data_IF_730320468317
#
_entry.id   IF_730320468317
#
_cell.length_a   1.000
_cell.length_b   1.000
_cell.length_c   1.000
_cell.angle_alpha   90.00
_cell.angle_beta   90.00
_cell.angle_gamma   90.00
#
_symmetry.space_group_name_H-M   'P 1'
#
loop_
_entity.id
_entity.type
_entity.pdbx_description
1 polymer ?
#
# COMPACT_ATOMS: atom_id res chain seq x y z
N UNK A 1 -23.97 -3.47 -28.47
CA UNK A 1 -23.23 -4.52 -27.81
C UNK A 1 -22.60 -4.03 -26.66
N UNK A 2 -23.57 -4.38 -25.72
CA UNK A 2 -23.03 -3.96 -24.37
C UNK A 2 -21.30 -4.69 -23.76
N UNK A 3 -20.56 -3.85 -23.76
CA UNK A 3 -19.07 -4.03 -23.32
C UNK A 3 -19.44 -4.91 -21.82
N UNK A 4 -19.51 -6.52 -21.42
CA UNK A 4 -19.49 -6.91 -20.66
C UNK A 4 -18.17 -5.92 -19.48
N UNK A 5 -18.58 -5.61 -18.39
CA UNK A 5 -17.26 -4.81 -17.73
C UNK A 5 -16.48 -6.44 -17.19
N UNK A 6 -15.09 -5.70 -18.18
CA UNK A 6 -13.83 -6.33 -17.88
C UNK A 6 -13.83 -7.55 -17.08
N UNK A 7 -13.60 -8.84 -17.41
CA UNK A 7 -13.91 -10.13 -16.19
C UNK A 7 -12.77 -10.00 -15.33
N UNK A 8 -11.61 -9.32 -16.57
CA UNK A 8 -10.54 -10.02 -15.05
C UNK A 8 -10.67 -8.94 -14.27
N UNK A 9 -10.71 -7.50 -14.70
CA UNK A 9 -10.56 -6.53 -13.83
C UNK A 9 -11.36 -6.89 -12.06
N UNK A 10 -12.41 -7.89 -12.50
CA UNK A 10 -13.29 -8.21 -11.64
C UNK A 10 -12.66 -9.32 -10.80
N UNK A 11 -12.04 -10.27 -11.79
CA UNK A 11 -11.25 -11.24 -10.64
C UNK A 11 -9.98 -11.12 -10.39
N UNK A 12 -9.43 -9.42 -10.60
CA UNK A 12 -8.00 -9.08 -10.36
C UNK A 12 -8.54 -8.21 -8.86
N UNK A 13 -9.47 -7.81 -8.94
CA UNK A 13 -10.24 -7.05 -7.67
C UNK A 13 -10.37 -8.10 -6.51
N UNK A 14 -11.23 -8.96 -7.26
CA UNK A 14 -11.46 -10.22 -5.99
C UNK A 14 -10.02 -10.88 -5.29
N UNK A 15 -8.81 -11.59 -6.18
CA UNK A 15 -7.75 -11.91 -5.95
C UNK A 15 -6.80 -10.68 -4.86
N UNK A 16 -6.72 -9.59 -5.06
CA UNK A 16 -6.60 -8.62 -4.20
C UNK A 16 -6.88 -8.94 -2.97
N UNK A 17 -8.27 -8.39 -3.24
CA UNK A 17 -9.26 -8.65 -1.92
C UNK A 17 -8.84 -9.64 -1.15
N UNK A 18 -9.04 -10.78 -1.34
CA UNK A 18 -8.72 -12.11 -0.85
C UNK A 18 -7.27 -11.93 -0.03
N UNK A 19 -6.19 -11.83 -1.04
CA UNK A 19 -4.96 -12.12 -0.40
C UNK A 19 -4.27 -10.58 0.80
N UNK A 20 -4.76 -9.83 0.49
CA UNK A 20 -4.68 -8.54 1.21
C UNK A 20 -5.57 -8.37 2.60
N UNK A 21 -6.43 -8.57 2.75
CA UNK A 21 -7.48 -8.64 3.30
C UNK A 21 -6.98 -9.68 4.98
N UNK A 22 -6.26 -10.63 4.77
CA UNK A 22 -6.09 -11.73 5.55
C UNK A 22 -4.72 -10.65 6.65
N UNK A 23 -4.13 -9.62 5.95
CA UNK A 23 -3.77 -8.54 7.10
C UNK A 23 -4.55 -7.67 7.51
N UNK A 24 -5.36 -6.30 7.36
CA UNK A 24 -6.51 -6.04 7.59
C UNK A 24 -7.79 -6.00 6.53
N UNK A 25 -8.66 -5.52 7.07
CA UNK A 25 -9.64 -5.12 5.92
C UNK A 25 -9.58 -3.52 5.47
N UNK A 26 -8.59 -2.56 6.11
CA UNK A 26 -8.09 -1.40 5.14
C UNK A 26 -7.55 -1.87 4.12
N UNK A 27 -6.41 -2.80 4.12
CA UNK A 27 -5.31 -3.02 3.95
C UNK A 27 -5.33 -3.04 2.28
N UNK A 28 -6.36 -3.73 1.17
CA UNK A 28 -6.19 -3.96 -0.21
C UNK A 28 -6.48 -2.51 -0.57
N UNK A 29 -7.17 -1.75 0.28
CA UNK A 29 -7.41 -0.06 -0.50
C UNK A 29 -6.00 0.79 -0.35
N UNK A 30 -5.67 0.62 0.65
CA UNK A 30 -4.12 1.19 0.73
C UNK A 30 -3.29 0.70 -0.22
N UNK A 31 -3.02 -0.61 -0.87
CA UNK A 31 -2.28 -1.39 -1.35
C UNK A 31 -2.47 -1.16 -3.06
N UNK A 32 -4.37 -0.47 -3.51
CA UNK A 32 -4.54 -0.22 -4.22
C UNK A 32 -4.10 1.22 -4.41
N UNK A 33 -4.46 1.98 -3.79
CA UNK A 33 -3.76 3.42 -4.08
C UNK A 33 -2.39 3.72 -3.79
N UNK A 34 -1.51 2.71 -3.23
CA UNK A 34 0.06 2.90 -3.64
C UNK A 34 0.66 2.69 -4.44
N UNK A 35 -0.52 2.08 -5.18
CA UNK A 35 0.00 0.62 -6.72
C UNK A 35 -0.99 1.58 -7.60
N UNK A 36 -1.31 2.98 -7.49
CA UNK A 36 -2.54 4.05 -8.17
C UNK A 36 -3.20 3.51 -9.23
N UNK A 37 -3.87 2.09 -8.49
CA UNK A 37 -4.61 1.25 -8.87
C UNK A 37 -4.42 -0.42 -9.65
N UNK A 38 -2.97 -0.10 -10.17
CA UNK A 38 -2.30 -1.46 -10.42
C UNK A 38 -1.95 -2.46 -9.79
N UNK A 39 -3.09 -3.30 -9.59
CA UNK A 39 -3.58 -4.60 -9.03
C UNK A 39 -2.38 -5.50 -9.53
N UNK A 40 -1.99 -5.24 -10.73
CA UNK A 40 -1.87 -6.80 -11.36
C UNK A 40 -0.08 -6.68 -10.76
N UNK A 41 0.41 -5.69 -10.70
CA UNK A 41 1.62 -5.04 -9.87
C UNK A 41 1.87 -5.83 -8.20
N UNK A 42 0.54 -5.04 -7.96
CA UNK A 42 0.44 -5.29 -6.18
C UNK A 42 0.47 -6.99 -6.09
N UNK A 43 0.10 -7.91 -7.07
CA UNK A 43 -0.76 -8.99 -7.18
C UNK A 43 0.84 -9.83 -7.43
N UNK A 44 1.94 -9.50 -8.11
CA UNK A 44 2.99 -10.20 -9.08
C UNK A 44 4.01 -9.82 -7.73
N UNK A 45 4.23 -8.52 -6.70
CA UNK A 45 5.08 -8.15 -6.11
C UNK A 45 4.98 -9.38 -4.64
N UNK A 46 6.50 -9.72 -4.18
CA UNK A 46 6.09 -10.62 -2.65
C UNK A 46 5.23 -9.08 -1.61
N UNK A 47 5.10 -10.36 -0.26
CA UNK A 47 4.58 -9.08 0.70
C UNK A 47 5.16 -8.30 1.44
N UNK A 48 6.54 -8.46 1.42
CA UNK A 48 7.69 -7.19 1.97
C UNK A 48 7.79 -6.51 0.88
N UNK A 49 7.97 -6.63 -0.65
CA UNK A 49 7.79 -5.47 -1.43
C UNK A 49 6.61 -4.55 -1.40
N UNK A 50 5.47 -5.30 -1.00
CA UNK A 50 4.16 -4.84 -1.22
C UNK A 50 4.13 -4.09 -0.04
N UNK A 51 4.30 -4.06 1.61
CA UNK A 51 4.76 -3.37 2.40
C UNK A 51 5.39 -2.75 2.80
N UNK A 52 6.50 -2.58 1.65
CA UNK A 52 7.61 -1.51 1.69
C UNK A 52 6.79 -0.38 0.39
N UNK A 53 6.36 -0.65 -0.40
CA UNK A 53 5.78 0.21 -1.44
C UNK A 53 4.61 0.77 -0.48
N UNK A 54 3.58 0.28 -0.05
CA UNK A 54 2.25 0.77 0.93
C UNK A 54 2.99 1.66 1.89
N UNK A 55 4.11 1.52 2.62
CA UNK A 55 4.78 2.13 3.41
C UNK A 55 5.69 3.30 3.25
N UNK A 56 6.30 3.11 2.17
CA UNK A 56 6.71 4.47 1.58
C UNK A 56 5.69 5.36 0.85
N UNK A 57 4.28 5.31 0.72
CA UNK A 57 3.14 5.78 0.31
C UNK A 57 2.27 6.50 1.63
N UNK A 58 1.91 5.12 2.56
CA UNK A 58 1.62 6.03 3.74
C UNK A 58 2.38 6.95 4.36
N UNK A 59 4.00 7.02 3.88
CA UNK A 59 4.71 8.29 4.32
C UNK A 59 4.48 9.38 3.48
N UNK A 60 4.24 9.25 2.37
CA UNK A 60 3.93 10.35 1.65
C UNK A 60 2.94 11.21 1.92
N UNK A 61 1.90 10.43 2.21
CA UNK A 61 0.84 10.66 2.32
C UNK A 61 0.51 11.54 3.84
N UNK A 62 1.44 11.31 4.55
CA UNK A 62 1.91 11.74 6.24
C UNK A 62 0.84 10.55 7.36
N UNK A 63 0.37 9.84 6.69
CA UNK A 63 0.08 8.89 7.13
C UNK A 63 0.94 7.71 8.10
N UNK A 64 0.88 7.74 9.79
CA UNK A 64 2.00 7.18 10.12
C UNK A 64 2.09 5.79 10.27
N UNK A 65 2.93 4.83 9.46
CA UNK A 65 2.90 3.23 9.79
C UNK A 65 2.93 2.77 11.12
N UNK A 66 1.99 3.31 12.33
CA UNK A 66 1.98 3.09 13.85
C UNK A 66 0.81 2.34 13.87
N UNK A 67 -0.08 2.59 12.89
CA UNK A 67 -1.25 1.45 12.97
C UNK A 67 -1.23 -0.04 13.03
N UNK A 68 -0.08 -1.00 12.38
CA UNK A 68 0.26 -1.72 11.90
C UNK A 68 0.38 -2.90 13.41
N UNK A 69 -0.20 -3.98 13.74
CA UNK A 69 -0.08 -4.57 14.61
C UNK A 69 1.33 -5.53 14.81
N UNK A 70 2.06 -5.63 13.86
CA UNK A 70 2.80 -6.47 12.88
C UNK A 70 4.19 -6.20 12.07
N UNK A 71 4.52 -4.56 11.86
CA UNK A 71 5.56 -4.27 11.63
C UNK A 71 6.23 -3.31 12.63
N UNK A 72 7.19 -4.29 13.71
CA UNK A 72 7.94 -3.85 14.26
C UNK A 72 9.16 -2.88 14.00
N UNK A 73 9.09 -1.31 14.60
CA UNK A 73 9.90 -0.39 14.82
C UNK A 73 10.88 -0.41 13.28
N UNK A 74 10.53 0.56 12.01
CA UNK A 74 11.89 1.05 11.56
C UNK A 74 11.34 2.75 11.62
N UNK A 75 12.29 2.67 12.44
CA UNK A 75 13.29 3.90 12.62
C UNK A 75 12.50 5.16 12.51
N UNK A 76 12.70 6.25 13.59
CA UNK A 76 13.12 7.25 14.06
C UNK A 76 14.30 7.67 12.91
N UNK A 77 14.47 8.09 11.58
CA UNK A 77 15.11 8.94 11.18
C UNK A 77 14.40 10.19 10.26
N UNK A 78 14.28 11.15 11.39
CA UNK A 78 13.92 12.44 10.93
C UNK A 78 15.76 13.14 11.71
N UNK A 79 16.57 13.65 10.76
CA UNK A 79 16.81 14.55 10.72
C UNK A 79 16.25 15.82 10.23
N UNK A 80 15.95 16.81 11.58
CA UNK A 80 15.63 17.91 11.83
C UNK A 80 16.40 18.75 10.81
N UNK A 81 16.23 19.15 9.77
CA UNK A 81 17.36 20.58 9.37
C UNK A 81 17.01 21.71 10.03
N UNK A 82 18.00 21.93 11.00
CA UNK A 82 17.93 23.23 11.47
C UNK A 82 18.61 24.40 10.26
N UNK A 83 17.38 25.21 9.77
CA UNK A 83 18.47 26.32 9.16
C UNK A 83 18.54 27.73 10.44
N UNK A 84 19.35 27.75 11.09
CA UNK A 84 19.74 29.02 12.00
C UNK A 84 20.53 29.71 11.02
N UNK A 85 19.92 30.67 10.49
CA UNK A 85 20.29 31.81 9.40
C UNK A 85 20.71 33.07 10.11
N UNK A 86 22.00 33.11 9.79
CA UNK A 86 22.84 34.37 11.00
C UNK A 86 22.02 35.92 10.61
#
# INVERSE_FOLDING_TARGET
>A
MTGYPDTQHIELAGRHSDRFRKVSNRYPRRVAEAYEGDLERALTESDEQVATTVAAWERDQGLSAQDWPGYGRWERNEPEGKDHGA
#
